data_IF_215721702665
#
_entry.id   IF_215721702665
#
_cell.length_a   1.000
_cell.length_b   1.000
_cell.length_c   1.000
_cell.angle_alpha   90.00
_cell.angle_beta   90.00
_cell.angle_gamma   90.00
#
_symmetry.space_group_name_H-M   'P 1'
#
loop_
_entity.id
_entity.type
_entity.pdbx_description
1 polymer ?
#
# COMPACT_ATOMS: atom_id res chain seq x y z
N UNK A 1 19.09 19.69 2.12
CA UNK A 1 18.65 18.55 2.95
C UNK A 1 20.02 17.68 3.18
N UNK A 2 20.31 17.22 4.35
CA UNK A 2 21.68 16.67 4.66
C UNK A 2 21.45 15.14 3.97
N UNK A 3 20.54 14.75 4.11
CA UNK A 3 20.17 13.34 2.85
C UNK A 3 19.96 13.05 1.95
N UNK A 4 19.26 14.61 1.15
CA UNK A 4 19.11 14.16 -0.26
C UNK A 4 19.87 13.43 -1.41
N UNK A 5 21.17 13.51 -0.83
CA UNK A 5 21.58 12.26 -2.51
C UNK A 5 20.89 11.12 -2.12
N UNK A 6 21.16 10.43 -0.91
CA UNK A 6 21.09 8.86 -0.22
C UNK A 6 19.04 8.65 -0.75
N UNK A 7 18.42 9.91 -0.56
CA UNK A 7 16.91 9.65 -0.20
C UNK A 7 16.66 10.09 -2.27
N UNK A 8 17.30 10.24 -3.04
CA UNK A 8 17.18 10.33 -4.87
C UNK A 8 17.71 8.79 -5.29
N UNK A 9 18.86 8.83 -4.53
CA UNK A 9 19.44 7.53 -5.10
C UNK A 9 18.08 5.92 -4.88
N UNK A 10 17.80 5.74 -3.69
CA UNK A 10 16.91 4.71 -3.01
C UNK A 10 15.38 5.06 -4.01
N UNK A 11 15.05 6.44 -4.12
CA UNK A 11 13.72 6.62 -4.90
C UNK A 11 13.92 5.69 -6.33
N UNK A 12 15.05 6.27 -7.43
CA UNK A 12 15.36 5.71 -8.51
C UNK A 12 15.03 4.03 -8.38
N UNK A 13 16.10 3.36 -7.22
CA UNK A 13 16.34 2.42 -6.81
C UNK A 13 14.53 1.49 -6.85
N UNK A 14 14.04 2.18 -6.33
CA UNK A 14 12.27 1.76 -6.06
C UNK A 14 11.74 1.87 -7.08
N UNK A 15 11.87 2.65 -8.30
CA UNK A 15 11.23 2.76 -9.81
C UNK A 15 11.97 1.73 -10.60
N UNK A 16 12.82 1.34 -10.44
CA UNK A 16 13.39 -0.14 -10.93
C UNK A 16 12.82 -0.70 -10.66
N UNK A 17 12.35 -1.60 -9.45
CA UNK A 17 12.02 -2.69 -8.69
C UNK A 17 10.65 -2.72 -8.80
N UNK A 18 9.40 -1.49 -9.42
CA UNK A 18 8.36 -2.00 -9.71
C UNK A 18 7.77 -1.37 -8.65
N UNK A 19 8.30 -1.01 -7.87
CA UNK A 19 7.33 -0.47 -6.53
C UNK A 19 6.04 0.36 -7.02
N UNK A 20 4.98 0.19 -6.43
CA UNK A 20 3.88 0.66 -6.83
C UNK A 20 3.81 2.06 -6.31
N UNK A 21 3.95 2.10 -5.46
CA UNK A 21 3.55 3.02 -4.04
C UNK A 21 4.07 3.43 -2.58
N UNK A 22 3.94 4.72 -2.43
CA UNK A 22 4.76 4.73 -1.48
C UNK A 22 3.32 5.32 -0.08
N UNK A 23 3.90 4.39 0.86
CA UNK A 23 3.24 4.39 1.96
C UNK A 23 3.77 4.89 3.55
N UNK A 24 3.61 4.56 4.57
CA UNK A 24 4.50 4.55 5.86
C UNK A 24 4.37 3.21 6.88
N UNK A 25 2.94 2.84 7.22
CA UNK A 25 2.73 1.42 8.46
C UNK A 25 3.30 0.27 7.74
N UNK A 26 2.73 0.03 6.97
CA UNK A 26 2.65 -1.36 5.89
C UNK A 26 3.89 -1.95 6.71
N UNK A 27 5.25 -1.91 6.30
CA UNK A 27 6.76 -2.46 6.34
C UNK A 27 6.59 -2.90 8.21
N UNK A 28 6.19 -1.99 8.97
CA UNK A 28 6.12 -2.06 10.67
C UNK A 28 5.07 -3.33 10.77
N UNK A 29 3.73 -3.52 10.58
CA UNK A 29 2.58 -3.80 10.73
C UNK A 29 2.65 -5.23 10.28
N UNK A 30 3.32 -5.66 8.81
CA UNK A 30 3.70 -6.95 8.30
C UNK A 30 4.73 -7.81 9.34
N UNK A 31 5.80 -6.68 9.46
CA UNK A 31 6.61 -7.26 10.09
C UNK A 31 6.57 -7.77 11.63
N UNK A 32 5.57 -6.77 12.09
CA UNK A 32 5.06 -7.27 13.97
C UNK A 32 3.99 -8.59 13.47
N UNK A 33 3.45 -8.61 12.59
CA UNK A 33 2.41 -9.58 12.41
C UNK A 33 3.10 -11.41 11.90
N UNK A 34 4.22 -11.07 11.35
CA UNK A 34 5.36 -11.90 11.12
C UNK A 34 5.53 -12.60 12.85
N UNK A 35 6.24 -11.78 13.20
CA UNK A 35 6.70 -12.07 14.30
C UNK A 35 5.40 -12.15 15.51
N UNK A 36 4.41 -11.93 15.66
CA UNK A 36 3.27 -12.50 16.71
C UNK A 36 2.45 -13.91 15.96
N UNK A 37 2.49 -14.33 15.14
CA UNK A 37 1.95 -15.12 14.35
C UNK A 37 0.31 -15.15 13.38
N UNK A 38 0.76 -13.87 13.24
CA UNK A 38 -1.21 -13.40 12.66
C UNK A 38 -1.09 -12.95 11.57
N UNK A 39 -2.09 -13.11 10.64
CA UNK A 39 -2.07 -12.37 9.36
C UNK A 39 -2.24 -11.15 9.55
N UNK A 40 -1.87 -10.26 8.27
CA UNK A 40 -1.86 -8.73 8.12
C UNK A 40 -1.81 -8.84 6.32
N UNK A 41 -2.79 -7.79 6.11
CA UNK A 41 -2.56 -7.56 4.49
C UNK A 41 -3.20 -5.69 4.63
N UNK A 42 -2.51 -4.89 3.69
CA UNK A 42 -2.97 -3.41 3.13
C UNK A 42 -3.55 -3.21 1.98
N UNK A 43 -4.14 -2.71 1.94
CA UNK A 43 -5.12 -1.98 0.25
C UNK A 43 -4.99 -0.16 0.72
N UNK A 44 -4.69 0.63 -0.21
CA UNK A 44 -4.42 1.65 -0.17
C UNK A 44 -5.28 2.31 -1.23
N UNK A 45 -5.85 3.03 -1.40
CA UNK A 45 -6.32 4.23 -2.45
C UNK A 45 -5.10 5.25 -2.43
N UNK A 46 -5.04 5.38 -3.97
CA UNK A 46 -3.64 6.60 -4.47
C UNK A 46 -4.53 7.89 -4.95
N UNK A 47 -4.42 8.54 -3.95
CA UNK A 47 -4.16 10.05 -3.82
C UNK A 47 -3.85 10.97 -5.40
N UNK A 48 -2.66 10.64 -5.40
CA UNK A 48 -1.61 11.23 -6.54
C UNK A 48 -0.62 10.70 -6.64
N UNK A 49 0.06 10.81 -7.84
CA UNK A 49 1.57 10.42 -8.36
C UNK A 49 2.64 11.01 -8.61
N UNK A 50 3.47 11.60 -8.14
CA UNK A 50 4.54 12.41 -8.55
C UNK A 50 5.09 11.72 -9.82
N UNK A 51 5.10 10.84 -9.92
CA UNK A 51 6.42 10.48 -11.29
C UNK A 51 5.59 10.34 -12.54
N UNK A 52 4.21 10.54 -12.37
CA UNK A 52 3.39 11.18 -13.41
C UNK A 52 3.14 12.55 -13.84
N UNK A 53 3.41 13.44 -12.95
CA UNK A 53 3.52 14.53 -13.05
C UNK A 53 4.43 14.90 -13.62
N UNK A 54 5.76 14.15 -13.18
CA UNK A 54 7.23 14.45 -13.45
C UNK A 54 7.27 14.31 -14.96
N UNK A 55 6.43 13.59 -15.55
CA UNK A 55 6.41 13.00 -16.73
C UNK A 55 5.53 13.99 -17.81
N UNK A 56 4.99 14.89 -17.31
CA UNK A 56 3.80 15.57 -18.00
C UNK A 56 2.90 14.50 -18.42
N UNK A 57 2.73 13.39 -17.87
CA UNK A 57 1.44 12.50 -17.95
C UNK A 57 0.15 13.03 -17.03
N UNK A 58 -0.97 12.79 -17.95
CA UNK A 58 -2.52 13.46 -17.06
C UNK A 58 -2.46 12.93 -15.41
N UNK A 59 -2.66 13.14 -14.51
CA UNK A 59 -3.16 12.98 -13.28
C UNK A 59 -4.15 13.97 -12.46
N UNK A 60 -4.97 13.34 -12.11
CA UNK A 60 -6.26 13.97 -11.27
C UNK A 60 -5.70 13.48 -9.69
N UNK A 61 -6.29 14.65 -8.68
CA UNK A 61 -5.54 13.89 -6.87
C UNK A 61 -7.43 13.83 -6.71
N UNK A 62 -7.26 12.60 -5.93
CA UNK A 62 -8.63 11.85 -5.69
C UNK A 62 -8.20 11.94 -4.58
N UNK A 63 -9.27 12.36 -3.35
CA UNK A 63 -9.55 11.73 -2.01
C UNK A 63 -10.93 11.42 -2.23
N UNK A 64 -11.48 10.62 -2.77
CA UNK A 64 -12.59 9.51 -2.35
C UNK A 64 -12.21 8.49 -2.07
N UNK A 65 -12.04 7.90 -0.49
CA UNK A 65 -11.89 6.69 -0.49
C UNK A 65 -12.29 5.65 -0.43
N UNK A 66 -14.12 5.46 -1.58
CA UNK A 66 -14.95 4.59 -1.03
C UNK A 66 -14.71 3.12 -1.64
N UNK A 67 -13.95 2.88 -2.32
CA UNK A 67 -13.01 2.15 -3.20
C UNK A 67 -12.32 1.43 -2.68
N UNK A 68 -11.61 1.83 -2.00
CA UNK A 68 -10.33 1.39 -0.99
C UNK A 68 -11.03 0.79 0.52
N UNK A 69 -12.34 1.49 1.28
CA UNK A 69 -13.28 1.01 2.34
C UNK A 69 -14.25 -0.33 1.51
N UNK A 70 -14.29 -0.04 0.82
CA UNK A 70 -15.12 -1.16 -0.12
C UNK A 70 -14.21 -2.35 -0.16
N UNK A 71 -13.20 -2.27 -0.91
CA UNK A 71 -12.04 -3.27 -1.19
C UNK A 71 -12.15 -4.11 0.65
N UNK A 72 -11.65 -3.27 1.50
CA UNK A 72 -11.46 -3.20 2.77
C UNK A 72 -12.18 -3.89 3.73
N UNK A 73 -13.59 -3.69 3.19
CA UNK A 73 -14.73 -4.34 4.45
C UNK A 73 -14.68 -5.89 3.30
N UNK A 74 -14.89 -5.95 2.18
CA UNK A 74 -15.22 -7.04 1.27
C UNK A 74 -14.07 -8.37 1.70
N UNK A 75 -12.76 -7.82 1.53
CA UNK A 75 -11.98 -9.12 1.67
C UNK A 75 -11.81 -8.78 3.34
N UNK A 76 -12.29 -8.26 4.56
CA UNK A 76 -13.00 -8.70 5.77
C UNK A 76 -14.36 -9.94 5.81
N UNK A 77 -14.98 -10.05 4.97
CA UNK A 77 -16.02 -10.19 4.79
C UNK A 77 -15.98 -11.87 4.48
N UNK A 78 -14.88 -11.81 2.99
CA UNK A 78 -14.29 -12.99 2.55
C UNK A 78 -13.73 -13.89 3.65
N UNK A 79 -12.57 -13.31 4.78
CA UNK A 79 -12.16 -13.82 5.55
C UNK A 79 -12.57 -14.58 6.60
N UNK A 80 -13.44 -14.00 6.93
CA UNK A 80 -14.97 -14.48 7.98
C UNK A 80 -15.62 -15.64 7.82
N UNK A 81 -15.64 -15.58 6.04
CA UNK A 81 -16.45 -16.73 5.44
C UNK A 81 -15.40 -18.15 5.13
N UNK A 82 -14.19 -17.68 4.93
CA UNK A 82 -13.32 -18.94 4.95
C UNK A 82 -13.12 -19.16 6.47
N UNK A 83 -12.92 -18.56 7.08
CA UNK A 83 -12.48 -18.82 8.29
C UNK A 83 -13.52 -19.89 9.05
N UNK A 84 -14.79 -19.43 8.66
CA UNK A 84 -15.90 -20.09 9.13
C UNK A 84 -16.08 -21.61 8.61
N UNK A 85 -16.03 -21.77 7.47
CA UNK A 85 -15.89 -22.96 6.65
C UNK A 85 -14.39 -23.73 6.67
N UNK A 86 -13.75 -23.48 7.26
CA UNK A 86 -12.64 -24.18 7.98
C UNK A 86 -12.52 -24.76 8.87
N UNK A 87 -13.55 -24.20 9.97
CA UNK A 87 -14.02 -24.83 11.58
C UNK A 87 -14.87 -26.11 11.38
N UNK A 88 -15.68 -25.90 10.15
CA UNK A 88 -16.66 -27.05 10.18
C UNK A 88 -16.14 -28.25 8.99
#
# INVERSE_FOLDING_TARGET
MPVSQELLYKWEAWKRLGVLASEMESAALFCCAAALGVRCGSCFHVIWNQEREAAGLDQEESHDLSAALEVGIEAVKLLIEADRAAKG
#
